data_IF_466343126223
#
_entry.id   IF_466343126223
#
_cell.length_a   1.000
_cell.length_b   1.000
_cell.length_c   1.000
_cell.angle_alpha   90.00
_cell.angle_beta   90.00
_cell.angle_gamma   90.00
#
_symmetry.space_group_name_H-M   'P 1'
#
loop_
_entity.id
_entity.type
_entity.pdbx_description
1 polymer ?
#
# COMPACT_ATOMS: atom_id res chain seq x y z
N UNK A 1 14.81 -42.95 -3.20
CA UNK A 1 15.13 -41.18 -2.43
C UNK A 1 14.96 -40.39 -3.35
N UNK A 2 14.36 -40.32 -4.89
CA UNK A 2 14.45 -39.09 -5.83
C UNK A 2 13.02 -38.74 -5.51
N UNK A 3 12.18 -39.99 -5.57
CA UNK A 3 10.44 -39.11 -5.08
C UNK A 3 10.13 -38.87 -3.80
N UNK A 4 10.57 -38.91 -2.82
CA UNK A 4 10.50 -38.26 -1.50
C UNK A 4 11.17 -36.67 -1.64
N UNK A 5 12.21 -36.73 -2.18
CA UNK A 5 12.89 -35.58 -2.61
C UNK A 5 11.96 -34.33 -3.24
N UNK A 6 11.68 -34.76 -4.54
CA UNK A 6 10.17 -33.92 -5.19
C UNK A 6 9.26 -33.96 -4.96
N UNK A 7 8.52 -34.92 -3.65
CA UNK A 7 7.49 -34.82 -3.03
C UNK A 7 7.91 -33.37 -1.60
N UNK A 8 8.99 -33.24 -1.11
CA UNK A 8 9.37 -32.42 -0.31
C UNK A 8 9.83 -31.16 -1.03
N UNK A 9 10.03 -31.21 -2.03
CA UNK A 9 10.30 -30.21 -3.07
C UNK A 9 9.07 -29.39 -3.34
N UNK A 10 7.78 -30.11 -3.86
CA UNK A 10 6.87 -29.32 -4.10
C UNK A 10 5.89 -29.26 -2.74
N UNK A 11 6.15 -29.93 -1.76
CA UNK A 11 5.12 -29.20 -0.74
C UNK A 11 5.92 -27.68 -0.34
N UNK A 12 7.39 -27.72 -0.24
CA UNK A 12 7.76 -26.55 -0.10
C UNK A 12 7.36 -25.01 -0.72
N UNK A 13 7.15 -25.60 -2.10
CA UNK A 13 6.42 -24.76 -2.88
C UNK A 13 5.29 -24.05 -2.43
N UNK A 14 4.65 -25.11 -1.65
CA UNK A 14 3.08 -24.56 -1.16
C UNK A 14 3.35 -23.17 -0.44
N UNK A 15 3.68 -23.30 0.53
CA UNK A 15 4.09 -22.95 1.60
C UNK A 15 4.70 -21.21 1.03
N UNK A 16 5.17 -20.93 -0.11
CA UNK A 16 5.83 -20.47 -0.41
C UNK A 16 4.99 -18.66 -1.01
N UNK A 17 3.87 -19.46 -1.02
CA UNK A 17 2.76 -18.54 -2.09
C UNK A 17 2.23 -17.42 -1.13
N UNK A 18 1.75 -16.22 -1.46
CA UNK A 18 0.46 -15.21 -0.69
C UNK A 18 -0.68 -15.63 -1.95
N UNK A 19 -1.96 -15.22 -1.55
CA UNK A 19 -3.12 -14.70 -2.40
C UNK A 19 -3.27 -13.30 -2.28
N UNK A 20 -3.30 -12.19 -3.15
CA UNK A 20 -3.83 -11.27 -3.43
C UNK A 20 -5.43 -11.08 -2.95
N UNK A 21 -6.45 -10.04 -1.89
CA UNK A 21 -7.46 -10.11 -1.80
C UNK A 21 -7.97 -9.82 -3.26
N UNK A 22 -9.17 -9.56 -3.81
CA UNK A 22 -10.29 -9.16 -4.96
C UNK A 22 -9.72 -9.87 -5.86
N UNK A 23 -8.19 -9.86 -6.31
CA UNK A 23 -7.87 -10.48 -7.33
C UNK A 23 -7.43 -11.79 -7.88
N UNK A 24 -7.59 -12.51 -6.65
CA UNK A 24 -6.65 -13.92 -6.56
C UNK A 24 -5.66 -14.24 -6.43
N UNK A 25 -4.41 -13.10 -7.16
CA UNK A 25 -3.20 -12.90 -7.76
C UNK A 25 -2.43 -13.99 -6.81
N UNK A 26 -1.55 -15.02 -6.91
CA UNK A 26 -0.46 -15.51 -6.33
C UNK A 26 0.76 -14.72 -6.69
N UNK A 27 1.37 -14.83 -5.33
CA UNK A 27 2.35 -14.01 -5.06
C UNK A 27 3.66 -14.60 -4.78
N UNK A 28 4.67 -14.33 -4.63
CA UNK A 28 5.91 -14.94 -3.89
C UNK A 28 6.02 -14.39 -2.59
N UNK A 29 6.17 -15.22 -1.32
CA UNK A 29 5.79 -14.10 -0.09
C UNK A 29 6.94 -15.23 0.43
N UNK A 30 8.51 -14.80 0.47
CA UNK A 30 9.35 -15.68 1.60
C UNK A 30 9.47 -14.29 3.07
N UNK A 31 8.80 -13.66 2.88
CA UNK A 31 8.62 -12.71 4.27
C UNK A 31 7.74 -13.02 4.49
N UNK A 32 7.73 -13.05 6.07
CA UNK A 32 6.34 -13.45 6.95
C UNK A 32 5.36 -11.85 7.32
N UNK A 33 4.59 -11.67 7.45
CA UNK A 33 3.56 -10.14 7.50
C UNK A 33 4.09 -9.62 8.77
N UNK A 34 4.39 -10.59 10.20
CA UNK A 34 4.67 -9.88 11.40
C UNK A 34 5.46 -9.77 11.00
N UNK A 35 6.83 -9.85 10.33
CA UNK A 35 8.30 -9.45 10.39
C UNK A 35 8.16 -7.94 9.88
N UNK A 36 7.29 -8.11 8.83
CA UNK A 36 6.98 -6.63 7.70
C UNK A 36 6.01 -5.41 8.82
N UNK A 37 5.16 -6.25 9.65
CA UNK A 37 4.76 -4.84 10.56
C UNK A 37 5.34 -4.94 11.72
N UNK A 38 6.37 -5.63 12.36
CA UNK A 38 7.19 -5.23 13.20
C UNK A 38 8.52 -3.92 12.62
N UNK A 39 8.89 -4.15 11.47
CA UNK A 39 9.76 -3.01 10.67
C UNK A 39 9.00 -2.09 10.57
N UNK A 40 7.52 -1.70 10.39
CA UNK A 40 6.64 -0.89 9.67
C UNK A 40 6.08 -0.34 11.05
N UNK A 41 6.25 -0.53 12.08
CA UNK A 41 6.04 0.25 13.79
C UNK A 41 7.22 0.88 14.12
N UNK A 42 8.58 0.14 13.83
CA UNK A 42 9.98 0.93 13.81
C UNK A 42 9.93 1.99 13.06
N UNK A 43 9.79 1.48 11.87
CA UNK A 43 10.21 3.14 10.84
C UNK A 43 8.75 3.97 10.67
N UNK A 44 7.68 3.72 11.18
CA UNK A 44 6.70 4.27 11.66
C UNK A 44 6.83 5.53 12.79
N UNK A 45 7.16 5.00 13.44
CA UNK A 45 8.10 5.58 14.58
C UNK A 45 8.69 6.76 14.75
N UNK A 46 9.75 6.32 13.61
CA UNK A 46 11.25 7.01 13.55
C UNK A 46 10.55 8.30 12.53
N UNK A 47 10.02 8.10 11.75
CA UNK A 47 9.53 9.18 10.66
C UNK A 47 8.65 10.45 11.67
N UNK A 48 7.51 9.94 12.46
CA UNK A 48 6.70 10.61 13.16
C UNK A 48 7.59 11.49 14.16
N UNK A 49 8.51 10.53 15.18
CA UNK A 49 9.72 11.56 15.69
C UNK A 49 9.97 12.98 14.90
N UNK A 50 10.37 12.66 13.61
CA UNK A 50 11.31 13.42 13.00
C UNK A 50 10.29 14.33 12.02
N UNK A 51 9.18 14.36 11.92
CA UNK A 51 8.28 14.67 11.50
C UNK A 51 7.87 15.69 12.57
N UNK A 52 7.19 16.67 11.61
CA UNK A 52 6.42 17.82 12.57
C UNK A 52 4.54 17.17 12.22
N UNK A 53 4.11 16.98 13.34
CA UNK A 53 2.50 16.83 13.20
C UNK A 53 1.89 17.76 12.82
N UNK A 54 0.67 17.95 11.60
CA UNK A 54 -0.12 19.05 11.89
C UNK A 54 -1.13 19.36 13.13
N UNK A 55 -1.40 20.22 13.45
CA UNK A 55 -2.16 21.08 14.27
C UNK A 55 -3.78 21.69 13.64
N UNK A 56 -3.65 21.53 12.79
CA UNK A 56 -5.01 21.77 12.06
C UNK A 56 -5.79 20.67 12.36
N UNK A 57 -6.78 21.18 12.98
CA UNK A 57 -7.76 20.58 13.58
C UNK A 57 -8.76 19.68 13.01
N UNK A 58 -9.43 20.68 11.82
CA UNK A 58 -9.61 20.28 10.34
C UNK A 58 -9.58 19.03 9.60
N UNK A 59 -8.04 19.28 9.08
CA UNK A 59 -7.69 18.32 8.42
C UNK A 59 -7.03 17.42 9.11
N UNK A 60 -6.64 16.92 10.03
CA UNK A 60 -6.76 16.22 11.13
C UNK A 60 -7.92 15.31 10.96
N UNK A 61 -9.05 15.73 11.30
CA UNK A 61 -10.25 15.02 11.79
C UNK A 61 -10.92 14.29 9.89
N UNK A 62 -10.63 15.18 9.08
CA UNK A 62 -10.85 14.98 7.60
C UNK A 62 -9.90 13.12 7.30
N UNK A 63 -8.10 13.59 7.46
CA UNK A 63 -7.85 12.11 7.72
C UNK A 63 -7.67 11.01 8.14
N UNK A 64 -8.39 11.45 9.35
CA UNK A 64 -8.62 9.86 10.78
C UNK A 64 -10.08 9.63 10.14
N UNK A 65 -11.09 10.27 9.53
CA UNK A 65 -12.19 10.25 9.08
C UNK A 65 -12.46 9.39 7.88
N UNK A 66 -11.61 9.95 6.89
CA UNK A 66 -11.48 9.17 5.74
C UNK A 66 -11.17 7.62 5.61
N UNK A 67 -9.61 7.84 6.33
CA UNK A 67 -8.52 6.53 6.78
C UNK A 67 -9.70 5.83 7.78
N UNK A 68 -10.27 5.82 8.86
CA UNK A 68 -11.23 4.75 9.29
C UNK A 68 -12.10 4.42 8.39
N UNK A 69 -12.38 5.05 8.12
CA UNK A 69 -13.81 4.56 6.62
C UNK A 69 -13.32 3.67 6.03
N UNK A 70 -12.20 3.86 5.49
CA UNK A 70 -11.47 3.22 4.39
C UNK A 70 -11.00 1.56 5.55
N UNK A 71 -10.54 1.71 6.24
CA UNK A 71 -10.64 0.65 7.45
C UNK A 71 -11.36 -0.07 7.21
N UNK A 72 -12.70 0.59 7.96
CA UNK A 72 -13.88 -0.19 8.62
C UNK A 72 -14.28 -0.95 6.78
N UNK A 73 -14.09 -0.49 6.05
CA UNK A 73 -14.35 -1.41 4.57
C UNK A 73 -13.77 -2.37 4.23
N UNK A 74 -12.39 -2.10 4.60
CA UNK A 74 -11.48 -3.58 4.81
C UNK A 74 -11.92 -4.37 5.52
N UNK A 75 -12.09 -4.17 6.60
CA UNK A 75 -12.13 -5.08 7.87
C UNK A 75 -13.57 -5.81 7.53
N UNK A 76 -14.63 -5.21 6.95
CA UNK A 76 -15.93 -5.63 6.72
C UNK A 76 -15.49 -6.59 5.32
N UNK A 77 -14.95 -6.67 4.61
CA UNK A 77 -14.83 -7.16 3.38
C UNK A 77 -13.66 -8.10 3.50
N UNK A 78 -12.51 -8.40 4.54
CA UNK A 78 -12.08 -9.42 4.78
C UNK A 78 -12.51 -10.35 6.21
N UNK A 79 -13.24 -9.97 6.73
CA UNK A 79 -14.50 -10.61 7.69
C UNK A 79 -15.88 -11.34 6.76
N UNK A 80 -16.67 -10.71 5.84
CA UNK A 80 -17.72 -11.64 4.63
C UNK A 80 -16.39 -12.35 3.81
N UNK A 81 -15.49 -12.49 3.59
CA UNK A 81 -14.48 -13.13 2.95
C UNK A 81 -14.13 -14.36 3.93
N UNK A 82 -14.06 -14.77 4.65
CA UNK A 82 -13.84 -15.63 6.13
C UNK A 82 -11.90 -15.13 6.08
N UNK A 83 -11.53 -14.27 5.90
CA UNK A 83 -9.98 -13.79 5.92
C UNK A 83 -9.44 -12.89 6.90
N UNK A 84 -10.37 -12.75 8.55
CA UNK A 84 -9.93 -11.73 8.94
C UNK A 84 -8.56 -11.96 9.47
N UNK A 85 -8.00 -12.61 9.80
CA UNK A 85 -6.67 -13.28 10.11
C UNK A 85 -5.65 -13.03 9.13
N UNK A 86 -5.77 -12.43 7.79
CA UNK A 86 -4.85 -11.81 6.96
C UNK A 86 -4.77 -10.72 7.30
N UNK A 87 -5.18 -9.86 7.96
CA UNK A 87 -5.04 -8.71 8.86
C UNK A 87 -4.60 -8.56 10.43
N UNK A 88 -4.33 -9.60 10.92
CA UNK A 88 -3.58 -9.98 12.29
C UNK A 88 -2.30 -9.18 12.56
N UNK A 89 -2.43 -8.52 13.23
CA UNK A 89 -1.08 -7.77 13.69
C UNK A 89 -1.29 -5.90 13.11
N UNK A 90 -2.49 -5.82 12.07
CA UNK A 90 -2.82 -4.84 12.24
C UNK A 90 -3.04 -3.80 13.45
N UNK A 91 -2.83 -2.86 13.47
CA UNK A 91 -2.93 -1.47 14.23
C UNK A 91 -3.21 -0.21 13.56
N UNK A 92 -4.05 -0.02 12.96
CA UNK A 92 -4.66 1.34 12.15
C UNK A 92 -3.92 2.41 13.03
N UNK A 93 -3.13 3.18 12.27
CA UNK A 93 -2.95 4.59 12.74
C UNK A 93 -3.04 5.81 11.55
N UNK A 94 -3.35 6.83 11.52
CA UNK A 94 -3.70 7.78 11.16
C UNK A 94 -3.01 9.28 11.29
N UNK A 95 -2.30 9.63 10.31
CA UNK A 95 -1.52 11.12 10.75
C UNK A 95 -1.20 11.69 9.58
N UNK A 96 -1.50 13.17 9.95
CA UNK A 96 -1.00 14.24 9.33
C UNK A 96 0.17 14.85 9.84
N UNK A 97 1.22 15.05 8.30
CA UNK A 97 2.42 15.56 8.58
C UNK A 97 2.24 17.04 8.36
N UNK A 98 2.63 17.62 8.46
CA UNK A 98 2.63 19.30 8.44
C UNK A 98 3.60 19.58 7.42
N UNK A 99 3.70 19.19 6.07
CA UNK A 99 4.74 19.53 5.14
C UNK A 99 3.52 20.17 3.68
N UNK A 100 3.09 21.15 3.59
CA UNK A 100 2.62 21.99 2.81
C UNK A 100 3.60 21.67 0.77
N UNK A 101 4.50 21.48 1.21
CA UNK A 101 5.44 21.28 -0.06
C UNK A 101 5.64 20.26 -0.67
N UNK A 102 5.34 19.02 0.30
CA UNK A 102 5.31 17.63 -0.28
C UNK A 102 3.68 17.01 -0.42
N UNK A 103 3.53 16.63 -1.68
CA UNK A 103 2.37 16.07 -2.36
C UNK A 103 2.67 14.61 -1.86
N UNK A 104 2.14 14.27 -1.15
CA UNK A 104 2.04 12.54 -0.66
C UNK A 104 1.78 11.82 0.36
N UNK A 105 1.03 10.70 0.42
CA UNK A 105 1.02 9.55 1.32
C UNK A 105 1.67 8.13 0.95
N UNK A 106 1.44 7.37 2.13
CA UNK A 106 1.70 6.38 2.21
C UNK A 106 0.85 5.64 3.01
N UNK A 107 1.20 4.07 3.05
CA UNK A 107 0.30 3.32 4.19
C UNK A 107 1.54 1.88 3.73
N UNK A 108 2.42 1.81 5.41
CA UNK A 108 3.14 0.76 5.57
C UNK A 108 1.91 -1.12 6.12
N UNK A 109 2.71 -1.56 6.24
CA UNK A 109 2.20 -2.67 6.41
C UNK A 109 1.64 -2.66 8.02
N UNK A 110 0.65 -3.43 8.33
CA UNK A 110 0.15 -3.32 9.77
C UNK A 110 -0.97 -1.51 9.80
N UNK A 111 -0.89 -1.16 8.96
CA UNK A 111 -1.84 -0.10 8.96
C UNK A 111 -1.43 1.14 9.14
N UNK A 112 -0.28 1.53 9.24
CA UNK A 112 0.21 2.43 9.37
C UNK A 112 0.61 3.92 8.36
N UNK A 113 -0.37 4.87 8.40
CA UNK A 113 -1.18 5.65 7.45
C UNK A 113 -0.56 7.01 7.81
N UNK A 114 0.50 7.61 6.65
CA UNK A 114 0.63 9.21 7.05
C UNK A 114 0.20 9.61 5.58
N UNK A 115 -0.41 11.09 6.12
CA UNK A 115 -0.13 11.90 4.63
C UNK A 115 0.23 13.58 4.88
N UNK A 116 0.83 13.68 4.18
CA UNK A 116 1.55 15.33 3.81
C UNK A 116 0.82 16.01 3.65
N UNK A 117 0.59 16.96 4.19
CA UNK A 117 -0.56 18.42 3.96
C UNK A 117 -0.83 18.88 2.61
N UNK A 118 0.64 18.80 2.15
CA UNK A 118 0.85 19.07 0.90
C UNK A 118 -0.29 18.65 -0.41
N UNK A 119 -0.82 17.27 -0.05
CA UNK A 119 -1.67 16.58 -0.77
C UNK A 119 -3.36 17.07 -0.94
N UNK A 120 -3.13 17.20 -0.13
CA UNK A 120 -5.16 18.11 0.50
C UNK A 120 -5.67 18.34 -0.39
N UNK A 121 -4.41 19.83 -1.33
CA UNK A 121 -5.17 21.00 -2.20
C UNK A 121 -5.66 19.79 -3.03
N UNK A 122 -5.16 18.82 -3.65
CA UNK A 122 -5.46 17.87 -4.54
C UNK A 122 -6.94 16.81 -4.73
N UNK A 123 -6.81 16.61 -3.46
CA UNK A 123 -7.98 15.52 -2.83
C UNK A 123 -9.10 16.37 -2.92
N UNK A 124 -9.25 17.92 -2.64
CA UNK A 124 -10.40 18.64 -2.48
C UNK A 124 -11.24 18.08 -1.51
N UNK A 125 -11.72 17.26 -1.42
CA UNK A 125 -12.78 16.27 -0.43
C UNK A 125 -12.28 15.29 -0.12
N UNK A 126 -13.53 14.55 0.89
CA UNK A 126 -13.35 13.10 1.35
C UNK A 126 -13.43 12.43 0.02
N UNK A 127 -13.96 12.44 -0.81
CA UNK A 127 -13.70 11.43 -2.08
C UNK A 127 -12.47 11.52 -2.48
N UNK A 128 -12.00 12.69 -2.67
CA UNK A 128 -10.50 12.78 -3.50
C UNK A 128 -9.36 11.89 -2.20
N UNK A 129 -9.91 12.31 -1.16
CA UNK A 129 -8.85 11.84 0.04
C UNK A 129 -8.90 10.33 0.09
N UNK A 130 -10.07 9.62 -0.18
CA UNK A 130 -10.68 8.46 -0.32
C UNK A 130 -9.67 7.49 -1.28
N UNK A 131 -10.01 8.32 -2.54
CA UNK A 131 -9.14 7.77 -3.88
C UNK A 131 -7.44 7.11 -3.23
N UNK A 132 -6.70 8.24 -2.39
CA UNK A 132 -5.25 8.40 -1.95
C UNK A 132 -5.69 7.19 -1.38
N UNK A 133 -6.04 7.68 0.01
CA UNK A 133 -6.24 6.40 1.25
C UNK A 133 -6.48 4.92 1.01
N UNK A 134 -7.34 4.66 -0.09
CA UNK A 134 -7.93 3.50 -0.63
C UNK A 134 -6.70 2.82 -1.44
N UNK A 135 -6.20 3.86 -2.39
CA UNK A 135 -4.20 3.09 -3.16
C UNK A 135 -3.88 2.85 -1.93
N UNK A 136 -3.47 3.40 -0.69
CA UNK A 136 -2.32 3.10 -0.22
C UNK A 136 -2.58 1.90 0.69
N UNK A 137 -4.01 2.10 1.27
CA UNK A 137 -4.46 0.73 2.23
C UNK A 137 -4.24 -0.61 1.03
N UNK A 138 -4.78 -0.43 0.43
CA UNK A 138 -4.72 -1.73 -0.94
C UNK A 138 -3.22 -2.26 -0.81
N UNK A 139 -2.08 -1.04 -1.03
CA UNK A 139 -0.88 -1.89 -0.76
C UNK A 139 -0.43 -3.06 -0.24
N UNK A 140 -0.82 -2.07 1.17
CA UNK A 140 -0.34 -2.84 2.92
C UNK A 140 -1.47 -4.27 2.32
N UNK A 141 -2.12 -4.20 2.38
CA UNK A 141 -3.43 -5.48 2.46
C UNK A 141 -3.49 -6.66 1.36
N UNK A 142 -2.65 -5.84 -0.07
CA UNK A 142 -2.34 -6.61 -1.17
C UNK A 142 -0.88 -7.45 -0.88
N UNK A 143 -0.28 -7.09 0.57
CA UNK A 143 0.89 -7.16 0.95
C UNK A 143 2.37 -6.64 -0.16
N UNK A 144 2.25 -5.99 -0.77
CA UNK A 144 2.94 -5.58 -1.74
C UNK A 144 4.36 -5.25 -1.77
N UNK A 145 4.43 -4.51 -0.31
CA UNK A 145 6.10 -4.40 0.14
C UNK A 145 6.59 -5.93 0.47
N UNK A 146 5.85 -6.67 1.21
CA UNK A 146 5.95 -7.86 1.47
C UNK A 146 6.97 -9.09 -0.18
N UNK A 147 5.98 -8.74 -1.05
CA UNK A 147 5.87 -9.58 -1.89
C UNK A 147 7.58 -9.08 -2.66
N UNK A 148 7.57 -7.87 -2.69
CA UNK A 148 8.81 -7.35 -3.19
C UNK A 148 10.04 -7.32 -2.59
N UNK A 149 10.17 -7.16 -1.28
CA UNK A 149 11.06 -7.78 -0.20
C UNK A 149 11.35 -9.38 -0.43
N UNK A 150 10.46 -10.08 -0.78
CA UNK A 150 10.43 -11.78 -1.17
C UNK A 150 11.10 -11.81 -2.34
N UNK A 151 10.96 -11.18 -4.05
CA UNK A 151 11.15 -10.82 -5.14
C UNK A 151 12.81 -10.19 -5.09
N UNK A 152 13.31 -9.65 -4.18
CA UNK A 152 14.30 -8.72 -4.03
C UNK A 152 15.20 -10.52 -3.37
N UNK A 153 14.83 -10.82 -2.38
CA UNK A 153 15.67 -12.06 -1.43
C UNK A 153 15.37 -12.95 -2.64
N UNK A 154 14.97 -13.14 -3.34
CA UNK A 154 15.01 -14.25 -4.18
C UNK A 154 16.06 -14.34 -5.55
N UNK A 155 16.03 -13.28 -5.55
CA UNK A 155 17.23 -12.83 -6.75
C UNK A 155 18.49 -12.88 -6.28
N UNK A 156 18.77 -12.73 -4.81
CA UNK A 156 19.76 -12.75 -4.15
C UNK A 156 20.59 -13.97 -3.59
N UNK A 157 19.12 -14.82 -3.38
CA UNK A 157 19.43 -16.28 -2.83
C UNK A 157 20.17 -17.12 -3.97
N UNK A 158 19.80 -16.81 -4.91
CA UNK A 158 20.45 -17.03 -6.64
C UNK A 158 21.99 -16.63 -6.42
N UNK A 159 22.54 -15.91 -5.44
CA UNK A 159 23.70 -15.35 -5.42
C UNK A 159 24.52 -16.25 -4.45
N UNK A 160 24.29 -17.30 -3.72
CA UNK A 160 24.23 -17.82 -2.45
C UNK A 160 24.58 -17.36 -1.21
N UNK A 161 24.51 -16.05 -1.44
CA UNK A 161 24.98 -15.43 0.31
C UNK A 161 23.80 -14.89 1.21
N UNK A 162 22.85 -14.63 0.89
CA UNK A 162 21.91 -14.40 1.67
C UNK A 162 20.70 -14.80 2.41
N UNK A 163 20.39 -15.79 2.67
CA UNK A 163 19.52 -17.05 3.07
C UNK A 163 19.83 -16.43 4.81
N UNK A 164 20.98 -16.34 5.23
CA UNK A 164 21.75 -16.44 6.38
C UNK A 164 21.80 -15.04 7.10
N UNK A 165 21.61 -13.95 6.38
CA UNK A 165 22.03 -12.30 6.13
C UNK A 165 20.94 -11.66 7.04
N UNK A 166 19.60 -11.92 6.90
CA UNK A 166 18.62 -10.97 7.31
C UNK A 166 18.03 -11.40 8.48
N UNK A 167 18.67 -12.33 9.30
CA UNK A 167 18.55 -12.37 10.16
C UNK A 167 20.04 -12.16 11.21
N UNK A 168 20.98 -11.80 10.47
CA UNK A 168 22.26 -11.29 10.98
C UNK A 168 22.62 -9.79 10.89
N UNK A 169 22.02 -9.70 9.90
CA UNK A 169 22.51 -8.06 9.59
C UNK A 169 21.40 -7.28 9.93
N UNK A 170 20.97 -6.35 11.12
CA UNK A 170 19.54 -5.46 11.10
C UNK A 170 19.70 -4.26 10.07
N UNK A 171 20.97 -3.81 9.57
CA UNK A 171 20.68 -2.53 8.79
C UNK A 171 20.60 -3.04 7.25
N UNK A 172 20.49 -4.21 6.57
CA UNK A 172 20.86 -4.41 5.25
C UNK A 172 18.82 -4.94 5.40
N UNK A 173 18.79 -5.15 6.72
CA UNK A 173 16.75 -5.51 6.86
C UNK A 173 16.16 -4.53 6.73
N UNK A 174 16.64 -3.59 7.45
CA UNK A 174 15.71 -1.87 7.19
C UNK A 174 15.89 -1.54 6.09
N UNK A 175 17.60 -1.55 5.18
CA UNK A 175 17.02 -1.38 3.56
C UNK A 175 16.55 -1.91 2.77
N UNK A 176 16.41 -3.28 2.77
CA UNK A 176 15.67 -3.94 1.98
C UNK A 176 14.30 -3.86 1.83
N UNK A 177 13.56 -3.53 3.68
CA UNK A 177 12.44 -2.70 3.85
C UNK A 177 12.06 -1.75 3.26
N UNK A 178 12.95 -0.39 3.14
CA UNK A 178 12.34 0.90 3.28
C UNK A 178 12.75 0.80 1.75
N UNK A 179 13.50 -0.03 1.10
CA UNK A 179 13.51 -0.23 -0.69
C UNK A 179 11.94 -1.36 -1.01
N UNK A 180 11.72 -2.07 -0.48
CA UNK A 180 9.77 -2.43 -0.46
C UNK A 180 9.06 -1.81 -0.67
N UNK A 181 8.93 -1.38 0.65
CA UNK A 181 7.64 -0.72 0.77
C UNK A 181 7.32 1.11 0.51
N UNK A 182 8.62 1.48 0.06
CA UNK A 182 8.54 2.95 -0.71
C UNK A 182 8.29 3.92 0.19
N UNK A 183 8.90 3.89 1.00
CA UNK A 183 7.69 4.85 2.62
C UNK A 183 8.84 5.89 2.99
N UNK A 184 9.21 6.95 2.86
CA UNK A 184 10.15 7.41 3.93
C UNK A 184 11.38 8.28 3.85
N UNK A 185 11.74 7.16 2.55
CA UNK A 185 13.61 7.58 2.18
C UNK A 185 13.78 8.61 1.14
N UNK A 186 14.90 9.49 1.14
CA UNK A 186 15.41 10.77 0.45
C UNK A 186 16.53 10.03 -0.73
N UNK A 187 16.19 8.69 0.01
CA UNK A 187 17.05 7.36 -0.99
C UNK A 187 16.45 6.74 -2.16
N UNK A 188 16.42 7.27 -2.97
CA UNK A 188 15.72 6.56 -4.36
C UNK A 188 15.23 5.05 -4.26
N UNK A 189 13.28 5.31 -4.24
CA UNK A 189 12.55 4.29 -4.36
C UNK A 189 12.69 3.11 -5.12
N UNK A 190 12.24 1.76 -5.37
CA UNK A 190 11.89 0.96 -5.93
C UNK A 190 10.68 1.30 -6.58
N UNK A 191 10.26 2.46 -7.66
CA UNK A 191 8.63 1.96 -7.65
C UNK A 191 7.79 0.96 -7.71
N UNK A 192 6.65 0.43 -7.28
CA UNK A 192 5.86 -0.31 -7.24
C UNK A 192 5.78 -1.30 -8.57
N UNK A 193 5.53 -2.33 -9.25
CA UNK A 193 5.27 -2.99 -10.43
C UNK A 193 4.31 -1.88 -11.06
N UNK A 194 4.18 -1.97 -12.19
CA UNK A 194 3.04 -1.74 -13.25
C UNK A 194 1.86 -2.62 -12.49
N UNK A 195 2.21 -3.67 -12.50
CA UNK A 195 0.62 -4.56 -12.24
C UNK A 195 0.29 -4.28 -10.45
N UNK A 196 0.99 -4.43 -9.19
CA UNK A 196 1.13 -3.81 -8.47
C UNK A 196 -0.08 -2.45 -8.21
N UNK A 197 0.36 -1.58 -8.79
CA UNK A 197 -0.56 -0.34 -9.03
C UNK A 197 -1.54 -0.26 -9.58
N UNK A 198 -1.77 -0.98 -10.36
CA UNK A 198 -2.98 -1.48 -11.26
C UNK A 198 -3.85 -2.17 -10.33
N UNK A 199 -3.76 -3.10 -9.51
CA UNK A 199 -4.25 -3.92 -8.61
C UNK A 199 -4.32 -3.00 -7.13
N UNK A 200 -3.33 -2.06 -6.83
CA UNK A 200 -4.12 -1.49 -5.61
C UNK A 200 -5.14 -0.53 -6.19
N UNK A 201 -5.27 0.26 -7.55
CA UNK A 201 -6.26 0.85 -7.78
C UNK A 201 -7.47 0.11 -7.88
N UNK A 202 -7.51 -1.35 -8.77
CA UNK A 202 -8.83 -2.16 -8.30
C UNK A 202 -9.17 -1.89 -7.27
N UNK A 203 -8.92 -2.56 -5.93
CA UNK A 203 -9.29 -3.09 -4.71
C UNK A 203 -9.43 -1.47 -4.24
N UNK A 204 -8.39 -0.18 -4.34
CA UNK A 204 -8.72 1.07 -3.88
C UNK A 204 -10.51 1.75 -4.25
N UNK A 205 -10.79 1.34 -5.42
CA UNK A 205 -11.52 1.47 -6.02
C UNK A 205 -13.03 0.62 -5.07
N UNK A 206 -12.91 -0.65 -5.14
CA UNK A 206 -13.55 -1.12 -4.52
C UNK A 206 -14.14 -0.66 -2.59
N UNK A 207 -12.82 -0.65 -2.05
CA UNK A 207 -12.56 -0.14 -0.75
C UNK A 207 -13.17 0.98 -0.64
N UNK A 208 -13.13 1.94 -1.30
CA UNK A 208 -13.57 3.53 -1.16
C UNK A 208 -15.00 3.41 -1.65
N UNK A 209 -15.35 2.81 -2.62
CA UNK A 209 -17.17 2.39 -2.32
C UNK A 209 -17.66 1.48 -1.34
N UNK A 210 -16.80 0.23 -1.19
CA UNK A 210 -18.05 -0.20 0.18
C UNK A 210 -17.74 1.04 1.78
N UNK A 211 -16.74 2.15 1.61
CA UNK A 211 -16.08 2.70 2.81
C UNK A 211 -17.38 4.20 2.37
N UNK A 212 -18.79 4.05 1.47
CA UNK A 212 -19.66 5.11 1.24
C UNK A 212 -18.87 6.05 0.43
N UNK A 213 -17.72 6.25 -0.35
CA UNK A 213 -17.11 7.42 -1.36
C UNK A 213 -17.64 7.18 -2.57
N UNK A 214 -17.89 7.93 -3.72
CA UNK A 214 -18.39 7.61 -4.99
C UNK A 214 -16.90 7.29 -5.72
N UNK A 215 -16.66 5.84 -6.39
CA UNK A 215 -15.67 5.42 -7.16
C UNK A 215 -15.48 6.39 -8.29
N UNK A 216 -16.32 6.91 -8.66
CA UNK A 216 -15.96 7.76 -10.22
C UNK A 216 -15.45 9.15 -9.68
N UNK A 217 -14.96 9.63 -8.30
CA UNK A 217 -14.24 10.32 -8.16
C UNK A 217 -12.53 9.90 -8.47
N UNK A 218 -12.10 9.18 -8.56
CA UNK A 218 -10.65 8.62 -8.90
C UNK A 218 -10.41 9.27 -10.19
N UNK A 219 -11.58 9.64 -11.05
CA UNK A 219 -11.24 9.99 -12.64
C UNK A 219 -10.40 11.55 -12.39
N UNK A 220 -10.95 12.65 -11.81
CA UNK A 220 -10.75 14.06 -11.49
C UNK A 220 -9.60 14.15 -10.57
N UNK A 221 -9.64 13.20 -9.84
CA UNK A 221 -8.21 12.93 -9.26
C UNK A 221 -7.11 12.73 -9.79
N UNK A 222 -6.94 11.65 -10.03
CA UNK A 222 -5.76 11.74 -10.86
C UNK A 222 -6.04 12.32 -12.52
N UNK A 223 -6.81 13.41 -12.74
CA UNK A 223 -6.55 14.16 -14.12
C UNK A 223 -5.80 15.27 -13.36
N UNK A 224 -6.36 15.42 -12.01
CA UNK A 224 -5.53 16.79 -11.03
C UNK A 224 -4.17 16.55 -10.49
N UNK A 225 -4.31 15.07 -10.83
CA UNK A 225 -2.60 14.42 -10.19
C UNK A 225 -1.64 14.84 -11.86
N UNK A 226 -2.07 14.23 -12.97
CA UNK A 226 -1.70 14.55 -14.13
C UNK A 226 -1.29 15.99 -14.32
N UNK A 227 -1.86 16.69 -14.71
CA UNK A 227 -2.24 18.27 -14.77
C UNK A 227 -0.73 19.14 -14.02
N UNK A 228 -0.79 18.40 -12.42
CA UNK A 228 0.22 18.85 -11.68
C UNK A 228 1.56 18.72 -12.14
N UNK A 229 1.81 17.34 -12.45
CA UNK A 229 3.29 16.63 -13.34
C UNK A 229 3.58 17.35 -14.71
N UNK A 230 2.86 18.32 -15.13
CA UNK A 230 3.21 19.36 -15.85
C UNK A 230 4.38 20.34 -15.51
N UNK A 231 3.91 20.69 -14.35
CA UNK A 231 4.71 22.16 -13.97
C UNK A 231 6.18 21.49 -12.93
N UNK A 232 5.43 20.10 -11.96
CA UNK A 232 6.68 19.70 -10.77
C UNK A 232 6.05 18.24 -10.87
N UNK A 233 6.58 17.15 -10.93
CA UNK A 233 6.41 15.91 -10.63
C UNK A 233 6.43 15.38 -8.97
N UNK A 234 4.77 16.09 -8.79
CA UNK A 234 4.53 15.43 -7.61
C UNK A 234 5.46 13.88 -6.55
N UNK A 235 5.86 14.29 -5.40
CA UNK A 235 6.09 13.03 -5.23
C UNK A 235 5.47 11.57 -5.01
N UNK A 236 4.44 11.89 -4.88
CA UNK A 236 3.15 10.73 -4.93
C UNK A 236 3.45 10.07 -6.50
N UNK A 237 3.22 10.76 -7.39
CA UNK A 237 3.70 9.84 -8.94
C UNK A 237 5.00 9.94 -9.08
N UNK A 238 5.84 10.25 -8.27
CA UNK A 238 7.42 9.48 -8.23
C UNK A 238 7.46 8.11 -7.84
N UNK A 239 6.77 8.17 -6.93
CA UNK A 239 6.27 6.19 -6.13
C UNK A 239 5.18 5.92 -7.17
N UNK A 240 4.07 6.54 -7.39
CA UNK A 240 2.99 5.68 -8.21
C UNK A 240 3.09 6.41 -9.25
N UNK A 241 3.66 5.98 -10.75
CA UNK A 241 3.33 6.73 -11.98
C UNK A 241 1.84 6.51 -12.58
N UNK A 242 1.37 7.90 -12.75
CA UNK A 242 0.40 7.26 -13.49
C UNK A 242 0.81 7.64 -15.09
N UNK A 243 0.41 6.47 -15.30
CA UNK A 243 0.41 6.77 -17.24
C UNK A 243 -1.02 6.65 -17.50
N UNK A 244 -0.91 7.21 -19.42
CA UNK A 244 -2.78 7.46 -19.61
C UNK A 244 -3.43 5.53 -19.89
N UNK A 245 -2.37 4.91 -19.10
CA UNK A 245 -3.02 3.32 -19.05
C UNK A 245 -3.82 3.59 -17.88
N UNK A 246 -3.52 4.33 -16.83
CA UNK A 246 -4.14 3.63 -15.57
C UNK A 246 -5.61 4.46 -15.81
N UNK A 247 -5.86 5.71 -15.87
CA UNK A 247 -6.70 6.50 -15.96
C UNK A 247 -7.91 5.04 -16.90
N UNK A 248 -7.98 4.92 -18.08
CA UNK A 248 -8.29 4.29 -18.59
C UNK A 248 -8.43 2.49 -18.11
N UNK A 249 -7.48 1.98 -17.11
CA UNK A 249 -8.03 0.95 -16.83
C UNK A 249 -8.90 1.67 -15.25
N UNK A 250 -8.94 2.25 -14.91
CA UNK A 250 -9.58 3.16 -13.49
C UNK A 250 -11.12 2.95 -14.53
N UNK A 251 -11.59 3.89 -15.49
CA UNK A 251 -12.47 3.94 -16.47
C UNK A 251 -13.11 2.08 -16.58
N UNK A 252 -12.22 1.33 -16.98
CA UNK A 252 -13.08 -0.18 -16.74
C UNK A 252 -13.23 -0.95 -15.37
N UNK A 253 -12.66 -0.14 -14.57
CA UNK A 253 -12.75 -0.80 -13.04
C UNK A 253 -14.12 -0.39 -12.51
N UNK A 254 -14.47 0.90 -12.74
CA UNK A 254 -15.48 1.54 -12.44
C UNK A 254 -16.86 0.99 -12.40
N UNK A 255 -17.27 0.37 -13.31
CA UNK A 255 -18.93 -0.62 -13.27
C UNK A 255 -18.77 -1.33 -12.34
N UNK A 256 -17.60 -2.60 -11.86
CA UNK A 256 -17.28 -3.19 -10.84
C UNK A 256 -17.10 -2.00 -9.30
N UNK A 257 -16.32 -1.30 -9.06
CA UNK A 257 -16.66 -0.82 -8.00
C UNK A 257 -18.28 0.01 -7.70
N UNK A 258 -18.86 0.35 -8.77
CA UNK A 258 -19.72 0.93 -8.22
C UNK A 258 -21.13 0.02 -7.53
N UNK A 259 -20.84 -1.34 -7.87
CA UNK A 259 -22.00 -1.98 -7.34
C UNK A 259 -21.47 -2.33 -5.78
N UNK A 260 -20.69 -1.71 -5.36
CA UNK A 260 -20.56 -1.21 -4.06
C UNK A 260 -20.82 -0.41 -3.39
N UNK A 261 -20.95 0.53 -4.40
CA UNK A 261 -20.95 1.83 -3.44
C UNK A 261 -22.34 2.43 -2.56
N UNK A 262 -22.44 2.41 -1.53
CA UNK A 262 -23.61 3.02 -0.95
C UNK A 262 -23.42 4.04 -0.13
N UNK A 263 -23.66 5.23 -0.49
CA UNK A 263 -23.86 6.57 -0.02
C UNK A 263 -23.90 6.67 1.54
N UNK A 264 -23.06 7.23 2.36
CA UNK A 264 -23.26 7.10 3.86
C UNK A 264 -23.92 8.55 4.42
#
# INVERSE_FOLDING_TARGET
MFKKVILAASLALSAGCATVPITGRRTLSLVPESEMNTLAVTQYKQTLTTAKLSTNAAEVAQVRRVGQRIQAAVEQYFRQQGQSSQLDGYAWEFNLIDDPKTVNAWCMPGGKVAVYSGILPLTRDDAGLAVVLGHEISHAVARHGAERMSDQLALQAGTSVLSSALSQNPTVTKNLFMQAVGAGSQVGLLKFSRNQESEADHLGLIFMAMAGYNPAAALPFWQRMAAQSQSSTPEFLSDHPADATRIADIQRLLPEAQKYYKPR
#
